data_IF_304588453332
#
_entry.id   IF_304588453332
#
_cell.length_a   1.000
_cell.length_b   1.000
_cell.length_c   1.000
_cell.angle_alpha   90.00
_cell.angle_beta   90.00
_cell.angle_gamma   90.00
#
_symmetry.space_group_name_H-M   'P 1'
#
loop_
_entity.id
_entity.type
_entity.pdbx_description
1 polymer ?
#
# COMPACT_ATOMS: atom_id res chain seq x y z
N UNK A 1 18.49 56.47 16.89
CA UNK A 1 17.38 55.81 17.19
C UNK A 1 16.68 54.64 15.84
N UNK A 2 16.20 55.86 15.15
CA UNK A 2 15.47 55.35 13.85
C UNK A 2 16.86 54.51 12.88
N UNK A 3 18.63 54.90 13.10
CA UNK A 3 18.99 53.63 12.69
C UNK A 3 18.80 52.33 12.77
N UNK A 4 18.71 52.31 14.47
CA UNK A 4 18.72 50.96 14.93
C UNK A 4 17.39 50.11 14.36
N UNK A 5 16.33 50.61 14.59
CA UNK A 5 14.85 49.76 14.18
C UNK A 5 15.14 49.53 12.82
N UNK A 6 16.02 50.48 11.51
CA UNK A 6 15.81 49.75 10.32
C UNK A 6 16.86 48.41 10.56
N UNK A 7 17.99 48.82 10.83
CA UNK A 7 18.59 47.59 10.87
C UNK A 7 18.37 46.13 11.24
N UNK A 8 17.53 46.23 12.67
CA UNK A 8 17.00 44.94 13.09
C UNK A 8 15.56 44.77 12.33
N UNK A 9 14.88 45.21 11.39
CA UNK A 9 14.06 45.39 10.56
C UNK A 9 14.29 44.38 9.44
N UNK A 10 15.53 44.89 8.69
CA UNK A 10 16.26 43.73 7.62
C UNK A 10 17.00 42.55 8.64
N UNK A 11 17.13 42.11 9.71
CA UNK A 11 18.13 41.64 10.00
C UNK A 11 16.51 40.09 10.03
N UNK A 12 15.41 40.68 10.70
CA UNK A 12 13.93 39.66 11.23
C UNK A 12 13.62 39.27 9.52
N UNK A 13 13.30 40.37 8.43
CA UNK A 13 13.41 39.92 7.33
C UNK A 13 14.29 38.51 6.14
N UNK A 14 15.65 39.20 6.60
CA UNK A 14 16.51 37.86 6.35
C UNK A 14 15.98 36.63 6.84
N UNK A 15 15.79 36.47 7.92
CA UNK A 15 15.43 35.34 8.43
C UNK A 15 14.14 34.54 7.76
N UNK A 16 13.30 35.02 7.38
CA UNK A 16 11.86 34.50 6.79
C UNK A 16 12.39 34.01 5.56
N UNK A 17 13.28 34.03 4.83
CA UNK A 17 13.55 33.52 3.84
C UNK A 17 14.05 31.80 3.84
N UNK A 18 14.43 31.48 4.59
CA UNK A 18 14.97 30.12 5.37
C UNK A 18 14.11 29.56 5.45
N UNK A 19 12.51 29.58 5.31
CA UNK A 19 11.57 28.53 5.20
C UNK A 19 11.48 27.76 3.73
N UNK A 20 12.25 26.76 3.97
CA UNK A 20 12.37 25.64 2.97
C UNK A 20 11.23 25.05 1.89
N UNK A 21 11.12 25.55 0.94
CA UNK A 21 10.29 24.51 0.27
C UNK A 21 11.88 23.69 -0.40
N UNK A 22 11.23 22.28 -0.14
CA UNK A 22 12.09 21.86 -0.64
C UNK A 22 12.04 21.56 -2.26
N UNK A 23 13.40 21.72 -2.64
CA UNK A 23 13.65 22.44 -4.24
C UNK A 23 13.08 21.27 -4.78
N UNK A 24 13.13 21.46 -6.18
CA UNK A 24 12.94 20.28 -7.30
C UNK A 24 13.88 19.04 -7.35
N UNK A 25 14.89 19.78 -7.10
CA UNK A 25 16.00 18.65 -6.91
C UNK A 25 15.79 17.30 -5.43
N UNK A 26 15.58 18.13 -4.74
CA UNK A 26 15.15 17.30 -3.55
C UNK A 26 13.97 16.59 -3.33
N UNK A 27 12.40 17.17 -4.46
CA UNK A 27 12.24 16.28 -4.62
C UNK A 27 12.13 15.21 -5.50
N UNK A 28 12.53 15.34 -6.30
CA UNK A 28 13.31 14.64 -7.39
C UNK A 28 14.17 13.21 -6.80
N UNK A 29 15.17 13.44 -6.07
CA UNK A 29 15.83 12.53 -5.12
C UNK A 29 15.05 11.61 -4.38
N UNK A 30 14.02 12.64 -3.81
CA UNK A 30 12.93 11.40 -2.96
C UNK A 30 12.40 10.68 -3.10
N UNK A 31 11.75 10.97 -4.70
CA UNK A 31 10.75 10.10 -5.76
C UNK A 31 11.88 8.80 -6.26
N UNK A 32 13.00 9.07 -6.78
CA UNK A 32 14.20 8.14 -6.84
C UNK A 32 14.48 7.27 -5.65
N UNK A 33 14.72 7.84 -4.55
CA UNK A 33 14.78 6.89 -3.20
C UNK A 33 13.84 6.18 -2.76
N UNK A 34 12.23 6.86 -2.95
CA UNK A 34 11.20 5.54 -3.12
C UNK A 34 10.93 4.68 -4.02
N UNK A 35 11.27 5.10 -5.24
CA UNK A 35 11.34 4.19 -6.16
C UNK A 35 12.47 2.86 -5.83
N UNK A 36 13.96 2.94 -5.84
CA UNK A 36 14.12 1.93 -5.07
C UNK A 36 14.04 0.89 -3.93
N UNK A 37 13.63 1.87 -3.01
CA UNK A 37 12.62 1.09 -1.73
C UNK A 37 11.88 0.81 -2.22
N UNK A 38 11.02 0.82 -3.27
CA UNK A 38 9.49 0.07 -3.77
C UNK A 38 10.16 -1.74 -4.26
N UNK A 39 11.01 -0.81 -5.15
CA UNK A 39 12.06 -2.27 -6.28
C UNK A 39 12.68 -3.39 -5.38
N UNK A 40 13.16 -2.71 -4.60
CA UNK A 40 13.98 -4.00 -3.34
C UNK A 40 13.11 -4.44 -2.86
N UNK A 41 12.03 -4.29 -2.21
CA UNK A 41 11.28 -4.60 -1.12
C UNK A 41 10.56 -5.77 -2.05
N UNK A 42 9.96 -5.32 -3.54
CA UNK A 42 9.69 -6.49 -4.26
C UNK A 42 10.49 -7.62 -4.24
N UNK A 43 11.65 -7.17 -4.83
CA UNK A 43 12.80 -8.26 -5.55
C UNK A 43 13.03 -9.38 -4.58
N UNK A 44 12.59 -8.54 -2.95
CA UNK A 44 12.98 -9.56 -1.86
C UNK A 44 12.42 -10.12 -1.12
N UNK A 45 11.05 -10.04 -2.11
CA UNK A 45 9.27 -10.35 -1.71
C UNK A 45 8.94 -10.23 -0.28
N UNK A 46 9.52 -9.41 0.18
CA UNK A 46 9.41 -8.67 1.82
C UNK A 46 9.02 -7.38 1.42
N UNK A 47 7.66 -7.18 1.78
CA UNK A 47 6.75 -5.69 1.77
C UNK A 47 5.38 -6.32 2.37
N UNK A 48 4.73 -5.14 2.50
CA UNK A 48 3.62 -4.60 3.68
C UNK A 48 2.87 -3.46 2.96
N UNK A 49 1.56 -3.47 2.49
CA UNK A 49 0.94 -3.09 2.36
C UNK A 49 -0.32 -2.75 3.58
N UNK A 50 0.11 -0.98 3.74
CA UNK A 50 -1.15 -0.99 4.48
C UNK A 50 -2.56 -0.36 3.39
N UNK A 51 -3.39 -0.88 4.22
CA UNK A 51 -4.36 -0.68 3.19
C UNK A 51 -5.35 0.24 4.29
N UNK A 52 -5.78 1.58 3.21
CA UNK A 52 -6.23 2.28 3.45
C UNK A 52 -8.25 2.90 3.26
N UNK A 53 -8.45 1.97 2.02
CA UNK A 53 -9.62 2.33 1.58
C UNK A 53 -10.05 0.46 1.16
N UNK A 54 -11.25 0.35 1.80
CA UNK A 54 -12.04 -0.88 0.88
C UNK A 54 -12.81 -0.44 0.30
N UNK A 55 -13.27 -0.86 -1.50
CA UNK A 55 -14.10 -0.70 -2.43
C UNK A 55 -14.69 -2.26 -2.36
N UNK A 56 -15.94 -2.43 -2.02
CA UNK A 56 -16.53 -3.44 -2.85
C UNK A 56 -17.25 -3.11 -4.31
N UNK A 57 -16.93 -4.58 -5.09
CA UNK A 57 -18.36 -4.33 -5.92
C UNK A 57 -19.39 -3.59 -6.21
N UNK A 58 -20.50 -3.80 -4.64
CA UNK A 58 -21.33 -3.30 -4.40
C UNK A 58 -21.49 -2.27 -3.31
N UNK A 59 -21.97 -1.03 -3.21
CA UNK A 59 -21.93 0.23 -2.59
C UNK A 59 -21.11 1.00 -2.68
N UNK A 60 -20.80 1.96 -1.47
CA UNK A 60 -19.70 2.80 -1.79
C UNK A 60 -18.44 2.68 -1.10
N UNK A 61 -17.51 2.84 -1.65
CA UNK A 61 -16.00 3.05 -1.27
C UNK A 61 -15.72 3.44 0.23
N UNK A 62 -15.19 2.51 1.10
CA UNK A 62 -14.95 3.22 2.40
C UNK A 62 -13.52 3.41 2.93
N UNK A 63 -12.99 4.34 4.00
CA UNK A 63 -12.18 4.19 4.61
C UNK A 63 -12.06 3.08 5.51
N UNK A 64 -11.09 2.97 5.58
CA UNK A 64 -10.94 1.12 6.48
C UNK A 64 -10.35 2.00 7.91
N UNK A 65 -10.21 1.09 9.14
CA UNK A 65 -9.21 1.48 10.20
C UNK A 65 -7.94 1.01 10.31
N UNK A 66 -7.26 1.90 11.01
CA UNK A 66 -5.56 1.42 10.99
C UNK A 66 -5.35 -0.17 11.28
N UNK A 67 -4.18 -0.67 11.21
CA UNK A 67 -4.27 -2.03 10.90
C UNK A 67 -4.20 -2.89 10.07
N UNK A 68 -5.01 -2.95 9.01
CA UNK A 68 -5.46 -3.69 7.20
C UNK A 68 -4.41 -3.82 6.85
N UNK A 69 -3.77 -4.52 6.67
CA UNK A 69 -2.59 -5.64 5.37
C UNK A 69 -2.77 -6.23 4.51
N UNK A 70 -2.24 -6.56 3.90
CA UNK A 70 -1.55 -7.35 3.13
C UNK A 70 -0.06 -7.33 3.19
N UNK A 71 0.56 -8.66 3.46
CA UNK A 71 2.02 -8.81 3.53
C UNK A 71 2.11 -9.92 2.84
N UNK A 72 4.07 -9.91 2.25
CA UNK A 72 4.30 -10.99 1.61
C UNK A 72 5.76 -11.33 2.34
N UNK A 73 5.99 -12.21 3.41
CA UNK A 73 7.35 -12.22 3.90
C UNK A 73 7.78 -13.84 3.79
N UNK A 74 8.84 -14.46 3.78
CA UNK A 74 9.16 -15.96 3.91
C UNK A 74 8.50 -16.58 2.89
N UNK A 75 8.23 -16.03 1.59
CA UNK A 75 6.92 -16.85 1.36
C UNK A 75 5.24 -17.35 1.59
N UNK A 76 5.09 -16.63 2.40
CA UNK A 76 3.77 -16.79 3.39
C UNK A 76 3.16 -15.49 2.94
N UNK A 77 2.03 -15.29 2.75
CA UNK A 77 1.21 -14.04 2.62
C UNK A 77 0.56 -14.11 3.64
N UNK A 78 0.24 -12.79 4.27
CA UNK A 78 -0.56 -12.32 5.25
C UNK A 78 -0.96 -11.69 5.28
N UNK A 79 -2.70 -12.29 5.30
CA UNK A 79 -3.89 -11.15 4.78
C UNK A 79 -4.23 -10.90 5.94
N UNK A 80 -4.62 -9.59 6.05
CA UNK A 80 -5.55 -9.18 7.27
C UNK A 80 -6.65 -8.16 6.48
N UNK A 81 -7.77 -8.29 6.62
CA UNK A 81 -8.58 -7.77 5.67
C UNK A 81 -9.91 -7.50 5.74
N UNK A 82 -10.95 -6.38 5.88
CA UNK A 82 -12.09 -6.49 5.82
C UNK A 82 -12.79 -6.71 4.69
N UNK A 83 -13.66 -7.66 4.92
CA UNK A 83 -14.27 -8.20 3.65
C UNK A 83 -15.84 -7.24 4.19
N UNK A 84 -16.33 -6.80 2.79
CA UNK A 84 -17.90 -6.27 3.07
C UNK A 84 -18.20 -6.90 1.70
N UNK A 85 -19.29 -7.86 1.06
CA UNK A 85 -19.82 -8.66 -0.23
C UNK A 85 -20.51 -9.41 0.41
N UNK A 86 -20.84 -9.92 -1.12
CA UNK A 86 -21.56 -11.51 -0.98
C UNK A 86 -20.54 -12.90 -0.50
N UNK A 87 -21.02 -13.74 0.48
CA UNK A 87 -20.53 -14.89 0.41
C UNK A 87 -21.18 -15.78 -0.84
N UNK A 88 -20.95 -16.77 -1.20
CA UNK A 88 -21.80 -18.06 -1.73
C UNK A 88 -22.15 -18.95 -0.64
N UNK A 89 -20.68 -19.45 -0.34
CA UNK A 89 -20.85 -20.38 0.54
C UNK A 89 -19.89 -19.83 1.63
N UNK A 90 -20.32 -19.54 2.82
CA UNK A 90 -19.34 -19.37 3.90
C UNK A 90 -19.84 -20.64 5.34
N UNK A 91 -18.23 -21.37 5.89
CA UNK A 91 -18.45 -22.15 6.55
C UNK A 91 -19.27 -21.68 7.95
N UNK A 92 -19.68 -22.85 8.33
CA UNK A 92 -20.80 -22.78 9.56
C UNK A 92 -19.81 -22.38 10.91
N UNK A 93 -20.08 -20.96 11.45
CA UNK A 93 -19.55 -20.53 12.49
C UNK A 93 -18.94 -19.10 11.33
N UNK A 94 -19.12 -18.81 10.46
CA UNK A 94 -18.77 -17.48 9.57
C UNK A 94 -17.37 -17.32 9.05
N UNK A 95 -16.18 -18.42 8.98
CA UNK A 95 -15.12 -18.12 8.64
C UNK A 95 -14.06 -17.33 9.31
N UNK A 96 -13.01 -17.17 8.78
CA UNK A 96 -12.04 -16.25 9.26
C UNK A 96 -11.86 -15.16 8.46
N UNK A 97 -13.02 -15.29 7.11
CA UNK A 97 -12.58 -14.59 5.92
C UNK A 97 -11.31 -13.98 5.27
N UNK A 98 -10.82 -12.79 4.81
CA UNK A 98 -10.01 -12.82 4.31
C UNK A 98 -8.54 -12.35 5.67
N UNK A 99 -9.02 -13.02 7.09
CA UNK A 99 -7.65 -12.65 7.58
C UNK A 99 -7.56 -14.70 8.06
N UNK A 100 -5.89 -14.43 7.49
CA UNK A 100 -5.04 -15.69 7.42
C UNK A 100 -3.98 -15.41 7.09
N UNK A 101 -3.33 -16.43 7.25
CA UNK A 101 -1.46 -16.63 6.72
C UNK A 101 -1.54 -18.06 6.28
N UNK A 102 -0.88 -18.13 5.05
CA UNK A 102 -0.99 -19.05 3.70
C UNK A 102 0.44 -18.97 3.51
N UNK A 103 1.36 -20.53 3.22
CA UNK A 103 2.06 -20.46 2.02
C UNK A 103 1.82 -19.95 0.69
N UNK A 104 2.50 -19.02 -0.02
CA UNK A 104 2.50 -18.75 -1.56
C UNK A 104 2.54 -19.99 -2.37
N UNK A 105 1.57 -20.40 -3.16
CA UNK A 105 1.71 -21.29 -3.85
C UNK A 105 2.22 -20.76 -5.32
N UNK A 106 1.12 -19.83 -5.95
CA UNK A 106 1.97 -19.33 -6.89
C UNK A 106 2.23 -17.80 -6.79
N UNK A 107 3.56 -17.04 -7.64
CA UNK A 107 3.80 -16.06 -7.22
C UNK A 107 4.38 -15.48 -8.80
N UNK A 108 3.28 -14.86 -9.32
CA UNK A 108 4.08 -14.46 -10.63
C UNK A 108 4.59 -12.84 -10.44
N UNK A 109 4.79 -12.10 -11.37
CA UNK A 109 5.67 -10.70 -10.67
C UNK A 109 6.10 -9.76 -12.43
N UNK A 110 5.94 -9.02 -13.08
CA UNK A 110 6.01 -8.71 -13.97
C UNK A 110 5.25 -6.68 -13.95
N UNK A 111 6.71 -5.83 -14.69
CA UNK A 111 6.62 -4.79 -15.03
C UNK A 111 6.03 -4.33 -16.12
N UNK A 112 4.60 -3.18 -15.88
CA UNK A 112 3.98 -2.94 -17.36
C UNK A 112 4.56 -2.02 -17.77
N UNK A 113 4.15 -1.59 -18.97
CA UNK A 113 4.84 -0.45 -19.52
C UNK A 113 4.76 0.76 -18.83
N UNK A 114 3.79 1.52 -18.22
CA UNK A 114 3.87 2.91 -17.45
C UNK A 114 4.69 2.47 -16.18
N UNK A 115 5.43 1.72 -15.91
CA UNK A 115 6.46 1.56 -15.01
C UNK A 115 5.65 0.71 -13.80
N UNK A 116 4.50 0.67 -13.62
CA UNK A 116 3.55 -0.17 -12.33
C UNK A 116 4.48 -1.59 -12.51
N UNK A 117 4.40 -1.86 -11.37
CA UNK A 117 4.69 -3.66 -11.38
C UNK A 117 3.61 -4.29 -10.63
N UNK A 118 3.23 -5.95 -11.31
CA UNK A 118 2.02 -6.45 -11.15
C UNK A 118 2.49 -7.54 -11.05
N UNK A 119 1.44 -7.87 -9.81
CA UNK A 119 2.21 -9.18 -8.82
C UNK A 119 0.36 -9.77 -8.82
N UNK A 120 1.05 -11.36 -8.93
CA UNK A 120 -0.19 -12.52 -8.86
C UNK A 120 -0.07 -13.12 -7.93
N UNK A 121 -0.75 -13.57 -6.95
CA UNK A 121 -0.47 -14.40 -5.41
C UNK A 121 -1.32 -15.17 -5.83
N UNK A 122 -1.27 -16.43 -5.97
CA UNK A 122 -2.91 -17.94 -5.97
C UNK A 122 -2.47 -18.53 -4.33
N UNK A 123 -3.07 -19.20 -3.88
CA UNK A 123 -2.94 -19.90 -2.90
C UNK A 123 -4.57 -20.40 -2.62
N UNK A 124 -4.51 -21.64 -1.53
CA UNK A 124 -5.40 -22.68 -1.70
C UNK A 124 -5.41 -22.88 0.14
N UNK A 125 -6.01 -22.41 1.14
CA UNK A 125 -6.47 -22.69 2.23
C UNK A 125 -7.97 -23.35 2.69
N UNK A 126 -8.19 -23.94 3.44
CA UNK A 126 -9.25 -25.31 4.11
C UNK A 126 -10.39 -24.58 3.94
N UNK A 127 -10.44 -23.19 3.51
CA UNK A 127 -11.85 -22.18 3.19
C UNK A 127 -12.10 -22.15 1.79
N UNK A 128 -11.24 -21.88 1.32
CA UNK A 128 -11.12 -21.40 -0.60
C UNK A 128 -9.91 -21.66 -1.04
N UNK A 129 -10.18 -21.17 -2.79
CA UNK A 129 -8.93 -20.78 -3.32
C UNK A 129 -9.27 -19.25 -3.76
N UNK A 130 -7.83 -18.68 -3.66
CA UNK A 130 -7.35 -17.38 -3.56
C UNK A 130 -6.73 -16.97 -4.62
N UNK A 131 -7.04 -15.34 -5.31
CA UNK A 131 -5.95 -14.78 -6.02
C UNK A 131 -6.16 -13.21 -5.51
N UNK A 132 -5.00 -13.21 -5.23
CA UNK A 132 -4.08 -11.55 -5.37
C UNK A 132 -4.04 -11.34 -6.24
N UNK A 133 -4.63 -10.24 -6.71
CA UNK A 133 -3.67 -9.23 -7.45
C UNK A 133 -3.33 -7.64 -7.60
N UNK A 134 -1.51 -7.20 -7.32
CA UNK A 134 -1.27 -6.14 -6.68
C UNK A 134 -0.92 -5.36 -7.60
N UNK A 135 -1.09 -4.43 -7.41
CA UNK A 135 -0.75 -3.48 -8.36
C UNK A 135 0.37 -2.55 -7.42
N UNK A 136 1.76 -1.82 -8.06
CA UNK A 136 2.62 -1.05 -7.38
C UNK A 136 2.89 -0.16 -8.15
N UNK A 137 3.12 1.30 -7.50
CA UNK A 137 4.02 2.04 -7.86
C UNK A 137 4.76 2.86 -7.73
N UNK A 138 5.64 3.44 -8.38
CA UNK A 138 7.57 3.17 -7.54
C UNK A 138 7.10 5.00 -6.38
N UNK A 139 5.65 5.09 -6.34
CA UNK A 139 5.80 6.14 -4.89
C UNK A 139 4.89 5.10 -3.73
N UNK A 140 4.88 3.61 -3.81
CA UNK A 140 4.44 3.00 -2.91
C UNK A 140 3.42 3.12 -3.07
N UNK A 141 2.22 3.87 -3.61
CA UNK A 141 0.79 3.47 -3.71
C UNK A 141 0.59 2.12 -3.97
N UNK A 142 -0.35 1.48 -3.66
CA UNK A 142 -1.07 0.27 -4.58
C UNK A 142 -2.21 -0.09 -4.60
N UNK A 143 -2.40 -0.97 -5.28
CA UNK A 143 -4.04 -1.73 -5.03
C UNK A 143 -4.06 -3.17 -5.38
N UNK A 144 -5.21 -3.76 -4.21
CA UNK A 144 -4.86 -4.82 -4.18
C UNK A 144 -6.37 -5.92 -4.35
N UNK A 145 -6.42 -6.22 -5.47
CA UNK A 145 -7.83 -7.04 -5.43
C UNK A 145 -7.54 -8.12 -5.36
N UNK A 146 -8.74 -8.60 -4.84
CA UNK A 146 -8.97 -10.10 -3.97
C UNK A 146 -10.11 -11.02 -4.50
N UNK A 147 -10.01 -11.96 -5.17
CA UNK A 147 -10.95 -12.86 -5.82
C UNK A 147 -10.63 -13.90 -5.30
N UNK A 148 -11.57 -14.71 -5.11
CA UNK A 148 -11.82 -16.01 -4.30
C UNK A 148 -13.60 -16.70 -4.68
N UNK A 149 -13.13 -18.38 -4.93
CA UNK A 149 -13.79 -18.97 -4.82
C UNK A 149 -15.89 -18.67 -4.56
N UNK A 150 -15.80 -18.46 -3.36
CA UNK A 150 -16.83 -18.11 -1.95
C UNK A 150 -17.15 -16.93 -1.82
N UNK A 151 -16.08 -16.07 -2.54
CA UNK A 151 -16.99 -14.80 -2.52
C UNK A 151 -16.68 -13.66 -3.28
N UNK A 152 -17.67 -12.46 -3.69
CA UNK A 152 -17.65 -11.89 -4.42
C UNK A 152 -16.29 -10.63 -4.30
N UNK A 153 -15.65 -10.51 -5.56
CA UNK A 153 -14.77 -9.53 -5.92
C UNK A 153 -14.25 -8.78 -4.49
N UNK A 154 -13.35 -8.15 -4.31
CA UNK A 154 -13.21 -7.18 -3.52
C UNK A 154 -11.63 -5.81 -4.11
N UNK A 155 -11.77 -5.32 -3.83
CA UNK A 155 -10.77 -4.04 -4.22
C UNK A 155 -10.44 -3.38 -3.04
N UNK A 156 -9.10 -2.90 -2.62
CA UNK A 156 -8.49 -2.06 -1.62
C UNK A 156 -7.54 -1.36 -2.48
N UNK A 157 -6.98 -0.34 -2.23
CA UNK A 157 -6.16 0.98 -1.99
C UNK A 157 -5.71 1.08 -0.52
N UNK A 158 -4.13 1.26 -0.64
CA UNK A 158 -3.27 1.36 0.51
C UNK A 158 -2.03 1.83 -0.41
N UNK A 159 -1.09 1.96 0.57
CA UNK A 159 0.32 2.15 0.63
C UNK A 159 1.46 0.94 0.96
N UNK A 160 2.72 1.06 0.28
CA UNK A 160 3.61 0.12 1.16
C UNK A 160 4.01 1.04 2.14
N UNK A 161 4.31 0.02 3.11
CA UNK A 161 5.15 0.76 4.15
C UNK A 161 7.00 0.20 4.16
N UNK A 162 7.65 0.87 4.72
CA UNK A 162 8.73 0.92 4.66
C UNK A 162 9.47 1.15 5.83
N UNK A 163 10.08 0.15 6.43
CA UNK A 163 11.19 0.00 7.53
C UNK A 163 12.03 1.30 7.58
N UNK A 164 11.74 2.52 8.50
CA UNK A 164 12.70 3.44 9.03
C UNK A 164 13.68 3.24 9.70
#
# INVERSE_FOLDING_TARGET
MRKFFVSMAIAVCACAVLCGCATSEERAAQKAEMARNVTKALNERNYKISILRMNPMRGSSRSVSYGYSVEVRNDTLFSYLPYFGRAYNVPYGGGKGLNFSHPIENYQEYQKKNGQRHIEIGLTNEEDTYLYTIEVFDNGNSSVEVWSRQRERIFYTGMMEFDK
#
